data_IF_001915784750
#
_entry.id   IF_001915784750
#
_cell.length_a   1.000
_cell.length_b   1.000
_cell.length_c   1.000
_cell.angle_alpha   90.00
_cell.angle_beta   90.00
_cell.angle_gamma   90.00
#
_symmetry.space_group_name_H-M   'P 1'
#
loop_
_entity.id
_entity.type
_entity.pdbx_description
1 polymer ?
#
# COMPACT_ATOMS: atom_id res chain seq x y z
N UNK A 1 -53.25 29.18 -17.31
CA UNK A 1 -54.15 28.48 -18.09
C UNK A 1 -53.02 27.47 -18.56
N UNK A 2 -53.26 26.33 -18.69
CA UNK A 2 -54.84 25.49 -17.86
C UNK A 2 -54.01 24.02 -17.20
N UNK A 3 -54.18 23.59 -15.64
CA UNK A 3 -53.98 22.20 -15.09
C UNK A 3 -54.58 21.04 -15.98
N UNK A 4 -53.66 20.27 -16.43
CA UNK A 4 -54.57 19.19 -16.41
C UNK A 4 -53.77 17.94 -15.65
N UNK A 5 -54.68 17.36 -15.24
CA UNK A 5 -54.19 16.04 -14.33
C UNK A 5 -54.66 15.17 -14.21
N UNK A 6 -53.59 13.93 -14.64
CA UNK A 6 -54.35 11.95 -14.33
C UNK A 6 -55.31 11.84 -15.29
N UNK A 7 -55.02 10.51 -15.80
CA UNK A 7 -55.15 9.19 -16.42
C UNK A 7 -54.70 7.91 -15.65
N UNK A 8 -55.00 7.28 -14.71
CA UNK A 8 -54.48 6.43 -14.30
C UNK A 8 -55.87 5.39 -14.97
N UNK A 9 -55.38 4.56 -15.82
CA UNK A 9 -56.13 2.88 -15.82
C UNK A 9 -55.23 1.96 -15.95
N UNK A 10 -55.26 1.22 -14.78
CA UNK A 10 -54.88 -0.16 -14.77
C UNK A 10 -56.09 -0.89 -15.57
N UNK A 11 -55.32 -1.72 -16.37
CA UNK A 11 -55.67 -2.45 -17.45
C UNK A 11 -55.61 -3.75 -16.63
N UNK A 12 -56.03 -4.21 -15.44
CA UNK A 12 -55.94 -6.13 -15.49
C UNK A 12 -56.45 -6.40 -16.93
N UNK A 13 -55.35 -7.05 -17.56
CA UNK A 13 -56.21 -8.25 -18.89
C UNK A 13 -55.38 -9.64 -18.40
N UNK A 14 -56.17 -10.24 -17.89
CA UNK A 14 -56.24 -11.40 -17.76
C UNK A 14 -56.01 -12.56 -18.74
N UNK A 15 -54.72 -12.19 -19.62
CA UNK A 15 -54.47 -13.00 -20.68
C UNK A 15 -53.80 -13.96 -20.90
N UNK A 16 -54.56 -15.04 -21.80
CA UNK A 16 -53.17 -16.29 -21.56
C UNK A 16 -51.88 -16.50 -21.28
N UNK A 17 -51.78 -17.95 -20.50
CA UNK A 17 -50.37 -17.86 -20.33
C UNK A 17 -49.10 -18.42 -21.12
N UNK A 18 -49.67 -18.16 -22.82
CA UNK A 18 -48.53 -18.30 -23.67
C UNK A 18 -47.37 -17.20 -23.84
N UNK A 19 -47.72 -16.25 -23.40
CA UNK A 19 -46.66 -14.98 -23.31
C UNK A 19 -45.50 -14.76 -22.27
N UNK A 20 -45.69 -15.17 -21.09
CA UNK A 20 -44.85 -15.57 -20.25
C UNK A 20 -43.47 -16.29 -20.93
N UNK A 21 -44.05 -17.56 -21.23
CA UNK A 21 -42.77 -18.32 -21.53
C UNK A 21 -41.92 -18.05 -22.71
N UNK A 22 -42.95 -17.53 -23.59
CA UNK A 22 -41.62 -17.05 -24.84
C UNK A 22 -40.39 -15.76 -24.19
N UNK A 23 -41.34 -14.82 -23.20
CA UNK A 23 -40.95 -13.89 -22.82
C UNK A 23 -39.41 -14.39 -22.03
N UNK A 24 -39.41 -15.48 -20.49
CA UNK A 24 -38.73 -15.91 -20.70
C UNK A 24 -38.13 -16.48 -21.31
N UNK A 25 -37.87 -17.19 -21.99
CA UNK A 25 -37.19 -18.11 -23.25
C UNK A 25 -36.10 -16.75 -23.90
N UNK A 26 -36.53 -15.79 -23.99
CA UNK A 26 -36.12 -14.86 -25.04
C UNK A 26 -35.05 -13.74 -23.74
N UNK A 27 -35.13 -14.21 -22.26
CA UNK A 27 -34.52 -13.88 -21.46
C UNK A 27 -33.63 -14.63 -21.35
N UNK A 28 -33.62 -15.83 -20.98
CA UNK A 28 -32.53 -17.24 -20.94
C UNK A 28 -31.75 -16.90 -21.74
N UNK A 29 -32.15 -16.74 -23.48
CA UNK A 29 -31.22 -16.69 -24.45
C UNK A 29 -30.27 -15.53 -24.38
N UNK A 30 -30.64 -14.39 -23.79
CA UNK A 30 -29.98 -13.12 -23.49
C UNK A 30 -28.63 -13.25 -22.67
N UNK A 31 -29.13 -14.16 -21.72
CA UNK A 31 -28.70 -14.58 -20.19
C UNK A 31 -27.40 -15.29 -20.93
N UNK A 32 -27.86 -16.60 -21.74
CA UNK A 32 -26.76 -17.29 -22.51
C UNK A 32 -25.58 -16.75 -23.53
N UNK A 33 -26.32 -15.97 -24.38
CA UNK A 33 -25.38 -14.39 -24.98
C UNK A 33 -24.08 -13.86 -24.28
N UNK A 34 -24.86 -13.39 -22.96
CA UNK A 34 -23.96 -12.74 -22.34
C UNK A 34 -22.88 -12.96 -21.44
N UNK A 35 -23.09 -14.71 -20.71
CA UNK A 35 -21.88 -15.19 -20.24
C UNK A 35 -21.17 -16.00 -21.16
N UNK A 36 -21.18 -16.17 -22.31
CA UNK A 36 -20.84 -16.23 -23.63
C UNK A 36 -19.72 -15.48 -24.00
N UNK A 37 -20.47 -13.98 -24.07
CA UNK A 37 -19.50 -13.00 -24.30
C UNK A 37 -18.61 -12.46 -23.53
N UNK A 38 -18.92 -12.86 -22.04
CA UNK A 38 -18.44 -12.29 -20.86
C UNK A 38 -17.14 -13.07 -21.01
N UNK A 39 -17.44 -14.99 -21.13
CA UNK A 39 -16.11 -15.78 -20.78
C UNK A 39 -15.21 -15.89 -21.87
N UNK A 40 -15.72 -15.22 -23.36
CA UNK A 40 -14.50 -14.61 -24.16
C UNK A 40 -14.07 -13.40 -24.29
N UNK A 41 -14.57 -12.17 -23.88
CA UNK A 41 -13.99 -10.94 -22.73
C UNK A 41 -12.49 -11.80 -21.75
N UNK A 42 -13.26 -12.33 -21.14
CA UNK A 42 -12.24 -12.68 -19.74
C UNK A 42 -10.93 -13.67 -20.22
N UNK A 43 -11.03 -14.64 -21.27
CA UNK A 43 -10.20 -15.02 -22.01
C UNK A 43 -9.15 -14.27 -22.76
N UNK A 44 -9.69 -13.32 -23.81
CA UNK A 44 -9.16 -12.35 -24.24
C UNK A 44 -7.93 -11.28 -23.33
N UNK A 45 -8.72 -10.94 -22.13
CA UNK A 45 -8.05 -10.69 -21.19
C UNK A 45 -6.87 -10.95 -20.78
N UNK A 46 -7.26 -12.51 -20.27
CA UNK A 46 -5.75 -13.12 -19.74
C UNK A 46 -4.73 -13.77 -20.83
N UNK A 47 -4.97 -13.61 -22.52
CA UNK A 47 -4.81 -13.99 -23.25
C UNK A 47 -3.09 -12.65 -23.48
N UNK A 48 -3.93 -11.21 -23.33
CA UNK A 48 -3.41 -10.31 -23.46
C UNK A 48 -2.32 -9.95 -22.11
N UNK A 49 -2.74 -10.25 -21.23
CA UNK A 49 -1.84 -10.05 -19.66
C UNK A 49 -1.56 -10.93 -19.76
N UNK A 50 -1.39 -12.54 -20.32
CA UNK A 50 -0.25 -13.55 -20.62
C UNK A 50 1.30 -12.91 -21.62
N UNK A 51 0.58 -11.93 -23.00
CA UNK A 51 1.49 -11.62 -23.95
C UNK A 51 2.12 -10.39 -23.09
N UNK A 52 1.47 -9.61 -22.31
CA UNK A 52 2.26 -8.33 -21.20
C UNK A 52 3.21 -8.89 -20.78
N UNK A 53 3.03 -9.95 -19.91
CA UNK A 53 4.08 -10.63 -19.19
C UNK A 53 5.31 -11.36 -20.07
N UNK A 54 4.62 -11.93 -21.31
CA UNK A 54 5.66 -12.59 -22.06
C UNK A 54 7.09 -11.13 -22.94
N UNK A 55 5.78 -9.99 -23.25
CA UNK A 55 6.65 -8.82 -23.84
C UNK A 55 7.47 -8.04 -22.47
N UNK A 56 7.22 -8.62 -21.30
CA UNK A 56 7.79 -7.61 -20.49
C UNK A 56 9.10 -8.75 -19.76
N UNK A 57 9.10 -9.89 -20.17
CA UNK A 57 10.32 -10.72 -20.27
C UNK A 57 11.81 -9.76 -20.59
N UNK A 58 12.35 -9.57 -20.03
CA UNK A 58 13.75 -8.78 -20.46
C UNK A 58 14.92 -10.08 -20.00
N UNK A 59 15.70 -9.60 -21.39
CA UNK A 59 16.61 -10.70 -21.47
C UNK A 59 17.57 -10.47 -20.37
N UNK A 60 17.65 -11.15 -19.26
CA UNK A 60 18.92 -11.53 -17.89
C UNK A 60 19.87 -12.63 -18.64
N UNK A 61 21.40 -12.10 -18.02
CA UNK A 61 22.34 -13.34 -18.49
C UNK A 61 22.15 -14.30 -17.61
N UNK A 62 22.49 -15.27 -17.73
CA UNK A 62 22.58 -16.44 -17.22
C UNK A 62 23.37 -16.36 -16.17
N UNK A 63 24.18 -15.88 -15.86
CA UNK A 63 24.68 -15.48 -14.46
C UNK A 63 23.72 -14.85 -13.56
N UNK A 64 23.08 -14.10 -13.85
CA UNK A 64 22.19 -13.32 -13.08
C UNK A 64 20.63 -14.41 -12.61
N UNK A 65 20.26 -15.03 -13.79
CA UNK A 65 19.73 -16.53 -13.32
C UNK A 65 20.34 -17.31 -11.83
N UNK A 66 21.02 -17.97 -12.39
CA UNK A 66 21.43 -18.95 -11.12
C UNK A 66 21.87 -17.73 -9.71
N UNK A 67 22.18 -16.69 -9.74
CA UNK A 67 21.68 -16.32 -8.96
C UNK A 67 20.67 -16.36 -7.79
N UNK A 68 19.69 -16.13 -8.89
CA UNK A 68 17.90 -16.34 -8.17
C UNK A 68 18.11 -17.73 -8.11
N UNK A 69 18.28 -18.49 -8.79
CA UNK A 69 17.96 -20.25 -8.29
C UNK A 69 18.31 -20.43 -7.32
N UNK A 70 20.01 -20.20 -7.21
CA UNK A 70 20.84 -20.75 -6.01
C UNK A 70 20.81 -19.71 -4.61
N UNK A 71 19.41 -19.35 -4.72
CA UNK A 71 19.49 -18.14 -3.64
C UNK A 71 18.83 -18.87 -2.69
N UNK A 72 18.75 -18.98 -1.03
CA UNK A 72 18.47 -19.90 -0.09
C UNK A 72 17.23 -18.83 -0.01
N UNK A 73 15.41 -19.63 0.24
CA UNK A 73 14.50 -18.33 0.51
C UNK A 73 14.47 -17.66 1.76
N UNK A 74 13.96 -16.50 0.75
CA UNK A 74 13.92 -15.45 2.14
C UNK A 74 13.85 -15.35 3.64
N UNK A 75 12.96 -16.77 3.93
CA UNK A 75 13.01 -16.73 5.10
C UNK A 75 14.24 -17.67 5.55
N UNK A 76 15.12 -18.50 5.21
CA UNK A 76 16.36 -18.81 5.16
C UNK A 76 16.97 -18.16 6.25
N UNK A 77 17.46 -16.92 4.72
CA UNK A 77 18.29 -15.76 5.18
C UNK A 77 17.70 -14.71 6.19
N UNK A 78 16.81 -14.97 6.50
CA UNK A 78 16.45 -14.06 7.84
C UNK A 78 16.60 -14.98 8.89
N UNK A 79 16.05 -16.14 8.90
CA UNK A 79 16.62 -17.15 9.95
C UNK A 79 18.02 -17.01 10.27
N UNK A 80 18.95 -17.42 9.10
CA UNK A 80 20.42 -17.46 9.41
C UNK A 80 20.85 -15.98 10.09
N UNK A 81 20.43 -14.23 9.48
CA UNK A 81 20.90 -13.82 10.29
C UNK A 81 20.23 -13.06 11.15
N UNK A 82 19.17 -13.81 11.78
CA UNK A 82 18.40 -13.39 13.20
C UNK A 82 19.11 -14.64 14.31
N UNK A 83 20.29 -15.92 13.90
CA UNK A 83 20.39 -16.30 14.05
C UNK A 83 22.39 -16.17 14.76
N UNK A 84 23.20 -15.36 13.61
CA UNK A 84 24.32 -14.65 13.34
C UNK A 84 24.24 -13.60 14.63
N UNK A 85 22.63 -12.60 14.98
CA UNK A 85 22.99 -11.57 15.39
C UNK A 85 22.96 -11.99 16.96
N UNK A 86 22.02 -13.52 17.25
CA UNK A 86 22.23 -13.86 18.49
C UNK A 86 23.26 -14.50 19.18
N UNK A 87 24.44 -14.73 18.46
CA UNK A 87 25.21 -15.04 18.86
C UNK A 87 26.56 -13.82 19.04
N UNK A 88 26.27 -12.97 17.86
CA UNK A 88 27.41 -11.95 18.28
C UNK A 88 26.73 -11.06 19.42
N UNK A 89 25.59 -11.06 20.00
CA UNK A 89 25.21 -10.28 20.61
C UNK A 89 25.68 -10.79 21.99
N UNK A 90 26.25 -12.43 22.13
CA UNK A 90 26.78 -12.48 23.67
C UNK A 90 28.58 -12.32 23.42
N UNK A 91 28.71 -11.67 22.37
CA UNK A 91 30.28 -12.03 22.01
C UNK A 91 30.53 -9.95 22.27
N UNK A 92 29.81 -9.44 21.99
CA UNK A 92 29.80 -7.90 22.06
C UNK A 92 29.85 -7.06 23.61
N UNK A 93 30.35 -7.78 24.85
CA UNK A 93 30.74 -7.15 26.08
C UNK A 93 31.83 -6.71 26.49
N UNK A 94 32.92 -6.95 25.27
CA UNK A 94 34.74 -6.74 25.86
C UNK A 94 35.53 -6.34 25.24
N UNK A 95 35.22 -6.94 24.07
CA UNK A 95 36.32 -6.51 22.64
C UNK A 95 36.85 -5.35 22.32
N UNK A 96 37.96 -4.16 22.41
CA UNK A 96 38.53 -3.55 22.57
C UNK A 96 38.76 -3.66 20.23
N UNK A 97 38.07 -2.58 20.18
CA UNK A 97 38.22 -2.64 18.62
C UNK A 97 39.73 -2.37 18.03
N UNK A 98 40.85 -2.36 18.56
CA UNK A 98 42.10 -2.19 18.58
C UNK A 98 42.56 -3.52 17.49
N UNK A 99 42.80 -4.66 18.08
CA UNK A 99 43.87 -5.90 17.46
C UNK A 99 43.69 -6.25 16.40
N UNK A 100 41.92 -6.69 16.29
CA UNK A 100 41.66 -6.90 14.21
C UNK A 100 41.74 -6.24 13.58
N UNK A 101 42.09 -4.53 13.26
CA UNK A 101 42.50 -3.43 12.96
C UNK A 101 43.95 -3.62 12.15
N UNK A 102 44.74 -4.75 12.95
CA UNK A 102 46.05 -4.97 12.14
C UNK A 102 46.19 -5.64 11.46
N UNK A 103 45.62 -6.82 11.99
CA UNK A 103 45.48 -7.81 10.73
C UNK A 103 44.81 -8.11 10.06
N UNK A 104 43.74 -6.70 9.37
CA UNK A 104 43.13 -6.54 8.06
C UNK A 104 44.05 -6.72 6.58
N UNK A 105 44.17 -7.88 6.06
CA UNK A 105 44.56 -8.38 4.83
C UNK A 105 44.19 -7.23 4.12
N UNK A 106 42.84 -6.93 3.91
CA UNK A 106 42.59 -6.03 2.79
C UNK A 106 42.39 -4.25 2.63
N UNK A 107 42.92 -3.78 2.16
CA UNK A 107 43.88 -2.57 1.97
C UNK A 107 43.10 -2.12 0.32
N UNK A 108 41.94 -1.52 0.64
CA UNK A 108 41.84 -0.88 -0.89
C UNK A 108 42.23 0.29 -1.47
N UNK A 109 42.29 0.16 -2.94
CA UNK A 109 43.30 1.35 -3.17
C UNK A 109 41.99 2.50 -3.61
N UNK A 110 42.03 3.20 -2.51
CA UNK A 110 41.56 4.59 -2.19
C UNK A 110 42.08 5.96 -3.00
N UNK A 111 41.30 6.92 -3.64
CA UNK A 111 41.93 8.21 -4.20
C UNK A 111 42.77 8.82 -3.07
N UNK A 112 44.02 9.44 -3.57
CA UNK A 112 44.97 10.17 -2.50
C UNK A 112 44.19 11.72 -1.58
N UNK A 113 42.95 12.10 -2.78
CA UNK A 113 42.55 13.10 -1.89
C UNK A 113 41.33 11.91 -0.39
N UNK A 114 40.69 11.37 -0.95
CA UNK A 114 40.20 10.36 0.39
C UNK A 114 41.24 9.74 1.44
N UNK A 115 42.49 9.57 1.17
CA UNK A 115 43.60 9.28 2.24
C UNK A 115 43.78 10.20 2.98
N UNK A 116 43.54 11.81 2.50
CA UNK A 116 44.15 12.61 3.43
C UNK A 116 42.66 13.65 4.25
N UNK A 117 41.76 13.36 3.47
CA UNK A 117 40.78 13.58 4.43
C UNK A 117 40.57 13.07 6.21
N UNK A 118 40.06 14.57 6.95
CA UNK A 118 39.95 13.90 7.87
C UNK A 118 38.49 13.26 8.08
N UNK A 119 38.45 12.59 9.54
CA UNK A 119 37.35 11.36 9.62
C UNK A 119 36.47 12.90 10.16
N UNK A 120 35.00 12.56 9.86
CA UNK A 120 34.09 13.49 10.19
C UNK A 120 33.17 12.80 11.26
N UNK A 121 32.53 13.45 12.02
CA UNK A 121 31.64 13.38 13.45
C UNK A 121 30.13 13.09 12.71
N UNK A 122 29.35 11.84 13.44
CA UNK A 122 28.08 12.07 12.91
C UNK A 122 27.36 13.36 12.87
N UNK A 123 27.17 14.20 13.19
CA UNK A 123 26.78 15.63 13.40
C UNK A 123 26.94 16.38 12.14
N UNK A 124 28.19 16.01 11.61
CA UNK A 124 28.98 16.89 10.57
C UNK A 124 28.31 16.42 9.57
N UNK A 125 28.21 14.63 9.46
CA UNK A 125 27.57 14.09 8.05
C UNK A 125 25.99 14.41 8.25
N UNK A 126 25.41 14.56 9.21
CA UNK A 126 23.74 15.08 9.10
C UNK A 126 23.52 15.92 8.79
N UNK A 127 24.37 17.09 9.07
CA UNK A 127 24.50 18.46 8.55
C UNK A 127 24.53 18.87 7.05
N UNK A 128 25.36 17.70 6.07
CA UNK A 128 25.86 17.59 5.13
C UNK A 128 24.59 17.01 4.31
N UNK A 129 24.25 16.88 5.22
CA UNK A 129 22.52 15.70 4.62
C UNK A 129 21.25 16.82 3.98
N UNK A 130 21.15 17.62 5.39
CA UNK A 130 20.15 18.37 5.05
C UNK A 130 21.08 19.87 4.00
N UNK A 131 22.36 20.02 3.93
CA UNK A 131 22.75 21.09 2.87
C UNK A 131 22.40 20.69 1.88
N UNK A 132 22.75 19.09 1.40
CA UNK A 132 22.52 18.34 0.46
C UNK A 132 20.50 18.97 -0.63
N UNK A 133 19.72 18.32 0.49
CA UNK A 133 18.42 18.79 0.58
C UNK A 133 18.02 19.69 -0.20
N UNK A 134 18.95 20.84 1.12
CA UNK A 134 18.73 22.27 0.63
C UNK A 134 18.81 22.81 -0.43
N UNK A 135 20.09 22.70 -0.99
CA UNK A 135 21.37 22.83 -2.27
C UNK A 135 20.06 22.60 -3.64
N UNK A 136 19.94 20.95 -3.38
CA UNK A 136 18.89 20.21 -4.42
C UNK A 136 17.16 21.07 -4.53
N UNK A 137 16.58 21.52 -3.43
CA UNK A 137 15.58 22.08 -3.83
C UNK A 137 15.90 23.71 -4.28
N UNK A 138 16.72 24.23 -3.65
CA UNK A 138 17.73 25.47 -4.34
C UNK A 138 18.03 24.97 -6.30
N UNK A 139 18.40 24.42 -6.15
CA UNK A 139 18.31 24.15 -7.77
C UNK A 139 17.41 23.63 -8.82
N UNK A 140 16.10 23.06 -8.17
CA UNK A 140 15.21 22.89 -8.51
C UNK A 140 14.49 23.89 -8.81
N UNK A 141 14.38 24.80 -7.76
CA UNK A 141 13.43 26.51 -7.58
C UNK A 141 14.15 26.92 -8.64
N UNK A 142 15.65 27.08 -9.02
CA UNK A 142 15.84 27.84 -10.26
C UNK A 142 15.95 27.14 -11.46
N UNK A 143 15.76 25.76 -11.85
CA UNK A 143 15.87 24.86 -12.46
C UNK A 143 14.18 25.43 -13.15
N UNK A 144 13.09 25.23 -12.30
CA UNK A 144 11.58 26.15 -12.46
C UNK A 144 11.48 27.44 -12.87
N UNK A 145 12.13 28.65 -12.39
CA UNK A 145 12.56 29.88 -12.70
C UNK A 145 12.92 30.08 -14.19
N UNK A 146 14.05 28.99 -14.27
CA UNK A 146 14.38 29.34 -15.82
C UNK A 146 13.15 28.68 -16.64
N UNK A 147 13.03 27.65 -16.71
CA UNK A 147 12.20 26.89 -17.45
C UNK A 147 10.67 28.15 -17.23
N UNK A 148 10.30 28.31 -16.43
CA UNK A 148 9.57 29.73 -16.74
C UNK A 148 9.03 31.09 -17.08
N UNK A 149 10.48 31.47 -17.67
CA UNK A 149 11.33 32.01 -17.95
C UNK A 149 11.48 32.36 -19.46
N UNK A 150 11.88 30.64 -19.74
CA UNK A 150 11.88 30.14 -21.37
C UNK A 150 10.93 30.04 -22.01
N UNK A 151 9.77 29.50 -21.69
CA UNK A 151 8.25 29.20 -21.61
C UNK A 151 7.61 30.21 -23.07
N UNK A 152 7.68 29.73 -24.35
CA UNK A 152 7.07 30.79 -25.40
C UNK A 152 5.66 30.28 -25.43
N UNK A 153 5.07 29.77 -24.67
CA UNK A 153 4.18 28.76 -24.59
C UNK A 153 3.02 29.23 -23.49
N UNK A 154 2.41 30.74 -24.05
CA UNK A 154 1.42 31.50 -22.89
C UNK A 154 -0.29 30.67 -23.43
N UNK A 155 -0.44 29.95 -22.98
CA UNK A 155 -1.85 29.11 -23.35
C UNK A 155 -2.70 30.21 -22.67
N UNK A 156 -3.83 30.73 -23.73
CA UNK A 156 -5.16 31.46 -22.61
C UNK A 156 -6.30 30.74 -22.05
N UNK A 157 -5.73 30.35 -20.78
CA UNK A 157 -6.96 29.85 -20.69
C UNK A 157 -7.97 30.39 -20.47
N UNK A 158 -8.99 29.77 -20.89
CA UNK A 158 -10.47 30.02 -21.33
C UNK A 158 -11.17 30.09 -19.70
N UNK A 159 -11.03 31.26 -18.87
CA UNK A 159 -12.17 31.84 -18.22
C UNK A 159 -13.24 31.75 -18.24
N UNK A 160 -14.42 30.84 -18.17
CA UNK A 160 -15.54 30.66 -18.68
C UNK A 160 -15.99 31.70 -17.18
N UNK A 161 -16.55 32.73 -17.22
CA UNK A 161 -17.82 32.72 -15.89
C UNK A 161 -18.49 32.34 -15.21
N UNK A 162 -18.45 31.69 -14.26
CA UNK A 162 -19.77 30.84 -13.60
C UNK A 162 -18.70 29.39 -13.41
N UNK A 163 -17.79 29.04 -14.17
CA UNK A 163 -17.38 27.72 -13.91
C UNK A 163 -16.24 27.30 -13.31
N UNK A 164 -16.35 26.97 -11.84
CA UNK A 164 -14.92 26.60 -11.04
C UNK A 164 -14.89 25.66 -10.75
N UNK A 165 -13.31 24.92 -10.41
CA UNK A 165 -12.80 24.12 -10.76
C UNK A 165 -14.22 22.75 -9.21
N UNK A 166 -14.14 21.89 -9.97
CA UNK A 166 -14.95 20.87 -8.90
C UNK A 166 -14.45 20.99 -7.54
N UNK A 167 -12.73 20.82 -7.42
CA UNK A 167 -12.32 20.79 -6.59
C UNK A 167 -12.13 21.88 -5.74
N UNK A 168 -12.66 23.38 -6.18
CA UNK A 168 -12.92 24.34 -5.70
C UNK A 168 -11.30 25.07 -4.86
N UNK A 169 -9.94 24.21 -5.40
CA UNK A 169 -8.87 25.05 -4.63
C UNK A 169 -8.97 26.18 -4.48
N UNK A 170 -8.76 27.16 -5.94
CA UNK A 170 -8.90 28.72 -5.99
C UNK A 170 -9.71 29.50 -5.06
N UNK A 171 -11.21 28.85 -4.75
CA UNK A 171 -12.17 29.57 -4.59
C UNK A 171 -11.97 29.73 -2.95
N UNK A 172 -12.04 28.30 -2.39
CA UNK A 172 -12.13 27.25 -1.02
C UNK A 172 -10.81 26.54 -0.69
N UNK A 173 -9.82 27.63 -0.35
CA UNK A 173 -8.29 26.55 -0.16
C UNK A 173 -8.36 25.87 0.99
N UNK A 174 -9.02 26.53 2.24
CA UNK A 174 -8.96 26.14 3.43
C UNK A 174 -10.05 24.67 3.39
N UNK A 175 -11.07 24.59 2.80
CA UNK A 175 -12.53 24.11 3.12
C UNK A 175 -11.51 22.62 2.29
N UNK A 176 -10.53 22.93 1.72
CA UNK A 176 -10.19 21.23 0.18
C UNK A 176 -9.64 20.23 1.82
N UNK A 177 -8.87 20.98 2.31
CA UNK A 177 -8.05 19.55 3.95
C UNK A 177 -9.08 18.89 4.23
N UNK A 178 -10.25 20.02 4.92
CA UNK A 178 -11.39 18.96 5.70
C UNK A 178 -12.45 18.48 4.91
N UNK A 179 -12.39 18.44 3.80
CA UNK A 179 -12.96 17.55 2.48
C UNK A 179 -12.19 16.32 1.78
N UNK A 180 -10.57 16.61 1.98
CA UNK A 180 -10.27 15.32 1.74
C UNK A 180 -10.35 14.49 3.32
N UNK A 181 -10.19 14.73 4.10
CA UNK A 181 -9.79 14.40 5.71
C UNK A 181 -11.54 13.50 6.06
N UNK A 182 -12.25 13.83 5.70
CA UNK A 182 -13.53 13.34 5.86
C UNK A 182 -14.33 12.62 5.11
N UNK A 183 -13.57 12.58 3.75
CA UNK A 183 -13.37 11.71 2.87
C UNK A 183 -12.57 10.75 2.93
N UNK A 184 -11.20 10.40 3.20
CA UNK A 184 -10.91 9.53 3.93
C UNK A 184 -11.17 8.65 4.79
N UNK A 185 -11.56 9.72 6.10
CA UNK A 185 -12.51 8.85 6.81
C UNK A 185 -13.60 8.14 6.86
N UNK A 186 -14.41 8.46 5.83
CA UNK A 186 -15.27 7.69 5.51
C UNK A 186 -14.86 6.33 4.67
N UNK A 187 -13.85 6.53 3.90
CA UNK A 187 -13.32 5.75 3.05
C UNK A 187 -12.95 4.04 3.90
N UNK A 188 -12.12 4.57 5.27
CA UNK A 188 -11.65 3.69 6.30
C UNK A 188 -13.03 3.16 7.01
N UNK A 189 -14.03 4.48 7.39
CA UNK A 189 -15.35 3.23 8.06
C UNK A 189 -15.48 2.08 7.00
N UNK A 190 -15.79 2.45 5.82
CA UNK A 190 -16.63 1.35 4.64
C UNK A 190 -15.53 0.59 4.96
N UNK A 191 -14.38 0.22 4.60
CA UNK A 191 -13.29 -0.59 4.61
C UNK A 191 -13.27 -1.48 6.00
N UNK A 192 -13.62 -0.90 6.68
CA UNK A 192 -13.74 -1.50 8.17
C UNK A 192 -14.73 -2.22 8.69
N UNK A 193 -15.98 -1.87 7.87
CA UNK A 193 -17.18 -2.36 7.79
C UNK A 193 -17.45 -3.66 6.84
N UNK A 194 -16.60 -3.65 5.69
CA UNK A 194 -16.51 -4.67 4.52
C UNK A 194 -15.56 -5.58 5.41
N UNK A 195 -14.48 -5.25 6.39
CA UNK A 195 -13.30 -6.42 6.71
C UNK A 195 -14.06 -6.85 7.55
N UNK A 196 -15.26 -6.26 8.72
CA UNK A 196 -15.74 -7.25 9.76
C UNK A 196 -16.68 -7.89 8.85
N UNK A 197 -17.63 -7.43 8.36
CA UNK A 197 -19.03 -8.52 7.68
C UNK A 197 -18.06 -9.68 6.55
N UNK A 198 -16.90 -9.20 6.40
CA UNK A 198 -15.85 -10.82 5.57
C UNK A 198 -15.41 -11.53 6.68
N UNK A 199 -15.02 -11.26 8.19
CA UNK A 199 -14.49 -11.81 8.88
C UNK A 199 -15.73 -12.82 9.41
N UNK A 200 -16.80 -11.84 10.03
CA UNK A 200 -18.17 -12.49 10.46
C UNK A 200 -18.33 -13.55 9.56
N UNK A 201 -18.68 -13.60 8.08
CA UNK A 201 -18.86 -14.66 6.80
C UNK A 201 -17.99 -15.86 6.98
N UNK A 202 -16.59 -15.60 7.61
CA UNK A 202 -15.62 -16.46 7.26
C UNK A 202 -15.77 -16.90 8.26
N UNK A 203 -15.92 -16.05 9.50
CA UNK A 203 -16.80 -17.29 11.00
C UNK A 203 -17.64 -18.17 10.90
N UNK A 204 -18.41 -17.73 10.12
CA UNK A 204 -20.09 -18.66 9.98
C UNK A 204 -19.71 -19.80 9.10
N UNK A 205 -18.75 -19.75 8.17
CA UNK A 205 -18.23 -20.60 7.38
C UNK A 205 -17.53 -21.34 7.63
N UNK A 206 -16.52 -21.19 8.35
CA UNK A 206 -15.69 -22.01 9.21
C UNK A 206 -16.51 -23.66 9.70
N UNK A 207 -16.18 -24.41 9.51
CA UNK A 207 -16.40 -25.90 9.74
C UNK A 207 -16.18 -26.22 11.36
N UNK A 208 -14.94 -26.04 11.73
CA UNK A 208 -14.08 -26.06 12.88
C UNK A 208 -14.87 -25.48 14.05
N UNK A 209 -15.29 -26.11 15.06
CA UNK A 209 -16.12 -25.29 16.11
C UNK A 209 -15.25 -26.15 17.48
N UNK A 210 -14.31 -26.24 17.83
CA UNK A 210 -13.68 -26.96 19.28
C UNK A 210 -14.62 -26.62 20.19
N UNK A 211 -15.05 -27.09 20.91
CA UNK A 211 -15.54 -27.45 22.45
C UNK A 211 -14.53 -26.68 23.29
N UNK A 212 -14.64 -24.76 24.28
CA UNK A 212 -13.87 -24.13 24.47
C UNK A 212 -14.70 -24.47 25.58
N UNK A 213 -13.76 -25.36 26.95
CA UNK A 213 -14.36 -25.24 28.37
C UNK A 213 -13.61 -23.73 29.05
N UNK A 214 -14.08 -23.18 29.98
CA UNK A 214 -13.96 -22.33 30.84
C UNK A 214 -12.70 -22.98 31.38
N UNK A 215 -11.18 -21.62 31.33
CA UNK A 215 -9.96 -21.87 31.95
C UNK A 215 -10.44 -22.28 33.69
N UNK A 216 -9.74 -23.35 34.47
CA UNK A 216 -9.76 -23.02 36.09
C UNK A 216 -9.49 -22.03 36.87
N UNK A 217 -9.92 -21.63 37.41
CA UNK A 217 -10.73 -20.51 37.82
C UNK A 217 -8.85 -19.89 38.78
N UNK A 218 -7.65 -20.74 38.70
CA UNK A 218 -6.62 -20.22 39.65
C UNK A 218 -5.88 -19.65 37.77
N UNK A 219 -6.28 -20.38 36.35
CA UNK A 219 -5.46 -19.75 35.50
C UNK A 219 -6.29 -18.58 35.51
N UNK A 220 -7.61 -18.01 35.05
CA UNK A 220 -8.23 -16.70 35.30
C UNK A 220 -8.11 -15.85 35.92
N UNK A 221 -7.81 -16.13 37.18
CA UNK A 221 -7.13 -15.29 38.29
C UNK A 221 -5.54 -14.47 38.40
N UNK A 222 -4.91 -15.89 37.51
CA UNK A 222 -3.54 -15.36 36.79
C UNK A 222 -3.76 -14.34 35.93
N UNK A 223 -4.35 -14.84 34.96
CA UNK A 223 -5.00 -13.76 33.76
C UNK A 223 -5.42 -12.13 34.40
N UNK A 224 -6.59 -12.33 34.91
CA UNK A 224 -6.74 -11.11 35.30
C UNK A 224 -5.81 -10.28 36.63
N UNK A 225 -4.42 -10.78 37.32
CA UNK A 225 -3.96 -10.31 37.68
C UNK A 225 -2.79 -9.51 36.66
N UNK A 226 -2.12 -10.51 36.15
CA UNK A 226 -1.25 -10.13 34.70
C UNK A 226 -1.51 -9.24 33.77
N UNK A 227 -3.14 -8.91 33.38
CA UNK A 227 -3.61 -7.87 33.26
C UNK A 227 -3.82 -6.57 33.90
N UNK A 228 -4.19 -6.91 35.35
CA UNK A 228 -3.51 -5.61 35.68
C UNK A 228 -2.38 -5.21 36.22
N UNK A 229 -1.43 -6.03 36.34
CA UNK A 229 -0.16 -5.66 36.35
C UNK A 229 0.12 -5.06 34.92
N UNK A 230 0.00 -5.60 33.84
CA UNK A 230 0.19 -5.22 32.54
C UNK A 230 -0.21 -4.09 32.55
N UNK A 231 -1.15 -3.72 32.81
CA UNK A 231 -1.90 -2.33 32.90
C UNK A 231 -1.76 -1.14 33.38
N UNK A 232 -0.44 -1.60 34.20
CA UNK A 232 0.13 -0.42 35.61
C UNK A 232 1.48 -0.42 34.98
N UNK A 233 2.14 -1.34 34.20
CA UNK A 233 3.49 -0.82 33.72
C UNK A 233 3.26 -0.18 32.58
N UNK A 234 4.26 0.77 32.67
CA UNK A 234 4.41 1.70 31.55
C UNK A 234 4.50 1.24 29.81
N UNK A 235 3.95 1.49 28.82
CA UNK A 235 4.34 0.73 27.64
C UNK A 235 5.96 0.86 27.57
N UNK A 236 6.35 -0.50 27.32
CA UNK A 236 7.99 -0.90 26.80
C UNK A 236 8.35 0.32 25.22
N UNK A 237 9.28 0.97 26.28
CA UNK A 237 9.97 1.59 25.17
C UNK A 237 9.87 1.32 23.41
N UNK A 238 9.53 1.80 22.65
CA UNK A 238 9.19 1.79 20.94
C UNK A 238 10.30 0.91 21.16
N UNK A 239 10.12 -0.34 20.36
CA UNK A 239 11.32 -1.00 19.74
C UNK A 239 12.15 -0.89 18.58
N UNK A 240 11.44 1.06 17.81
CA UNK A 240 12.09 1.38 16.94
C UNK A 240 12.26 2.46 17.38
N UNK A 241 13.48 3.10 17.19
CA UNK A 241 13.67 4.49 16.79
C UNK A 241 12.69 5.38 16.56
N UNK A 242 12.92 6.69 17.14
CA UNK A 242 11.51 7.56 16.51
C UNK A 242 11.78 8.49 15.45
N UNK A 243 12.95 8.43 14.94
CA UNK A 243 13.21 8.83 13.90
C UNK A 243 12.62 8.19 12.62
N UNK A 244 11.26 8.72 12.14
CA UNK A 244 11.29 8.46 10.31
C UNK A 244 10.61 10.04 9.69
#
# INVERSE_FOLDING_TARGET
RDSDVGSVDGGESVGSGTGSSSRFDSFLERQKEHLAKKREAEKKRAEEDEAAIEAAKVHTSQRSRRLVDDRPSFLDRVAEKVEAMRTASTVAEGTPLSHEAAECTFHPRISADARTRRPRSVDELHDDAQRSERMKELRRSAAKQEGEMNLTFKPAINSVPGVNSRLKVSSEPDSYLARVRQHMALKDRVTECVRQAEEQKAMEECTFHPQTHEAPAYVTRIARSMKLAKSALPPPPPSKPDWR
#
